data_IF_157741876077
#
_entry.id   IF_157741876077
#
_cell.length_a   1.000
_cell.length_b   1.000
_cell.length_c   1.000
_cell.angle_alpha   90.00
_cell.angle_beta   90.00
_cell.angle_gamma   90.00
#
_symmetry.space_group_name_H-M   'P 1'
#
loop_
_entity.id
_entity.type
_entity.pdbx_description
1 polymer ?
#
# COMPACT_ATOMS: atom_id res chain seq x y z
N UNK A 1 -15.31 -51.21 -22.18
CA UNK A 1 -14.96 -52.02 -20.47
C UNK A 1 -13.35 -52.08 -20.58
N UNK A 2 -12.76 -50.73 -20.14
CA UNK A 2 -11.08 -50.25 -19.95
C UNK A 2 -11.71 -49.17 -18.45
N UNK A 3 -10.51 -49.71 -17.38
CA UNK A 3 -10.00 -49.29 -16.57
C UNK A 3 -8.43 -49.00 -16.40
N UNK A 4 -8.16 -47.79 -16.31
CA UNK A 4 -7.17 -47.68 -16.44
C UNK A 4 -6.80 -47.15 -14.73
N UNK A 5 -4.98 -47.41 -15.01
CA UNK A 5 -4.63 -46.90 -13.85
C UNK A 5 -4.50 -45.33 -13.31
N UNK A 6 -5.13 -45.20 -11.94
CA UNK A 6 -4.29 -43.93 -11.20
C UNK A 6 -3.03 -43.91 -10.60
N UNK A 7 -2.30 -43.26 -10.93
CA UNK A 7 -0.95 -42.66 -10.25
C UNK A 7 -0.47 -41.33 -9.44
N UNK A 8 -0.97 -41.15 -8.42
CA UNK A 8 -0.66 -39.71 -7.52
C UNK A 8 -0.15 -40.24 -6.40
N UNK A 9 0.73 -39.12 -5.65
CA UNK A 9 1.28 -39.27 -4.75
C UNK A 9 2.58 -39.85 -4.04
N UNK A 10 3.60 -38.98 -4.44
CA UNK A 10 5.05 -39.39 -4.05
C UNK A 10 5.76 -37.69 -3.65
N UNK A 11 5.22 -37.04 -4.55
CA UNK A 11 5.88 -35.39 -4.47
C UNK A 11 5.69 -34.43 -3.82
N UNK A 12 4.48 -34.79 -2.29
CA UNK A 12 4.16 -33.29 -1.45
C UNK A 12 5.09 -34.13 -0.08
N UNK A 13 6.27 -35.28 -0.31
CA UNK A 13 6.95 -35.14 1.02
C UNK A 13 8.52 -34.78 1.17
N UNK A 14 9.28 -34.58 -0.15
CA UNK A 14 10.37 -34.25 -0.42
C UNK A 14 10.43 -32.75 -0.52
N UNK A 15 9.61 -31.75 -0.78
CA UNK A 15 9.73 -30.40 -0.45
C UNK A 15 9.88 -29.61 1.15
N UNK A 16 8.91 -30.55 1.94
CA UNK A 16 9.08 -30.40 3.21
C UNK A 16 10.10 -30.64 4.01
N UNK A 17 10.67 -32.02 3.63
CA UNK A 17 11.88 -32.50 4.29
C UNK A 17 13.08 -31.44 4.28
N UNK A 18 13.38 -30.97 2.98
CA UNK A 18 14.81 -30.12 3.35
C UNK A 18 14.74 -28.77 3.46
N UNK A 19 13.85 -28.30 4.67
CA UNK A 19 13.79 -27.41 5.28
C UNK A 19 13.66 -27.55 6.71
N UNK A 20 13.78 -28.32 7.01
CA UNK A 20 13.33 -28.90 8.63
C UNK A 20 14.73 -29.52 9.66
N UNK A 21 15.65 -28.71 8.93
CA UNK A 21 17.03 -29.17 9.62
C UNK A 21 18.48 -28.01 9.64
N UNK A 22 17.98 -26.89 10.47
CA UNK A 22 19.10 -26.05 11.23
C UNK A 22 18.20 -25.06 11.62
N UNK A 23 18.30 -25.15 13.09
CA UNK A 23 18.02 -24.47 14.13
C UNK A 23 19.12 -23.30 14.90
N UNK A 24 19.14 -22.17 14.17
CA UNK A 24 19.79 -21.39 14.96
C UNK A 24 19.30 -19.67 14.48
N UNK A 25 18.45 -19.49 15.65
CA UNK A 25 17.58 -17.88 14.49
C UNK A 25 18.79 -16.92 14.88
N UNK A 26 19.31 -16.19 14.15
CA UNK A 26 20.03 -15.04 14.06
C UNK A 26 19.11 -14.73 13.00
N UNK A 27 18.31 -13.22 13.52
CA UNK A 27 17.74 -11.75 12.63
C UNK A 27 18.71 -11.73 11.29
N UNK A 28 17.96 -12.08 10.13
CA UNK A 28 19.04 -11.80 9.21
C UNK A 28 18.94 -10.18 8.89
N UNK A 29 20.08 -9.33 9.05
CA UNK A 29 20.28 -8.12 8.79
C UNK A 29 19.73 -7.60 7.48
N UNK A 30 18.56 -6.40 7.65
CA UNK A 30 18.13 -6.35 6.17
C UNK A 30 19.16 -5.77 5.47
N UNK A 31 19.27 -5.89 3.63
CA UNK A 31 19.85 -5.43 3.43
C UNK A 31 19.98 -3.97 3.75
N UNK A 32 20.70 -2.80 3.57
CA UNK A 32 20.70 -1.28 3.98
C UNK A 32 19.75 -0.86 2.81
N UNK A 33 18.91 0.09 2.74
CA UNK A 33 17.82 0.80 1.69
C UNK A 33 18.60 1.92 1.08
N UNK A 34 19.09 1.42 -0.04
CA UNK A 34 19.49 2.09 -0.97
C UNK A 34 18.36 3.38 -1.60
N UNK A 35 17.67 4.55 -1.11
CA UNK A 35 16.75 5.51 -1.92
C UNK A 35 16.14 4.76 -3.15
N UNK A 36 15.10 4.13 -3.09
CA UNK A 36 14.22 4.14 -3.72
C UNK A 36 12.99 5.55 -4.18
N UNK A 37 14.35 6.47 -4.66
CA UNK A 37 13.77 7.81 -5.23
C UNK A 37 13.31 7.76 -6.53
N UNK A 38 13.09 6.98 -7.14
CA UNK A 38 13.04 6.98 -8.57
C UNK A 38 11.92 6.21 -9.34
N UNK A 39 10.60 6.24 -8.53
CA UNK A 39 9.21 5.91 -8.78
C UNK A 39 8.01 6.93 -9.70
N UNK A 40 9.18 7.72 -10.74
CA UNK A 40 8.17 8.46 -11.96
C UNK A 40 7.44 8.27 -12.68
N UNK A 41 6.14 8.06 -13.10
CA UNK A 41 5.30 7.71 -13.49
C UNK A 41 5.00 9.16 -14.81
N UNK A 42 5.80 9.03 -16.07
CA UNK A 42 5.86 10.02 -16.97
C UNK A 42 4.22 9.79 -17.85
N UNK A 43 3.73 11.33 -17.80
CA UNK A 43 2.77 11.68 -18.67
C UNK A 43 2.74 12.73 -18.90
N UNK A 44 2.91 13.58 -20.64
CA UNK A 44 3.19 14.21 -21.62
C UNK A 44 2.33 15.11 -21.28
N UNK A 45 1.91 16.47 -21.43
CA UNK A 45 0.87 16.79 -21.92
C UNK A 45 1.02 18.28 -22.55
N UNK A 46 0.61 17.64 -24.05
CA UNK A 46 0.75 19.12 -24.60
C UNK A 46 -0.32 20.33 -24.27
N UNK A 47 0.02 21.86 -23.72
CA UNK A 47 -0.85 22.64 -23.97
C UNK A 47 -1.73 23.19 -24.39
N UNK A 48 -2.85 23.26 -24.54
CA UNK A 48 -3.63 24.02 -25.52
C UNK A 48 -3.99 25.78 -25.32
N UNK A 49 -4.15 26.57 -26.25
CA UNK A 49 -4.17 28.16 -26.11
C UNK A 49 -5.68 28.48 -25.74
N UNK A 50 -5.01 29.92 -24.75
CA UNK A 50 -6.35 30.95 -24.60
C UNK A 50 -6.97 31.39 -25.89
N UNK A 51 -8.38 31.11 -25.32
CA UNK A 51 -9.60 32.46 -26.03
C UNK A 51 -10.64 33.02 -25.33
N UNK A 52 -10.82 34.33 -25.16
CA UNK A 52 -11.44 35.20 -24.98
C UNK A 52 -13.10 35.31 -25.56
N UNK A 53 -13.61 36.00 -24.80
CA UNK A 53 -15.31 36.85 -25.17
C UNK A 53 -16.60 36.34 -24.66
N UNK A 54 -17.16 36.72 -23.87
CA UNK A 54 -17.54 38.38 -23.83
C UNK A 54 -18.96 38.56 -24.24
N UNK A 55 -20.12 38.44 -23.33
CA UNK A 55 -21.38 39.46 -22.75
C UNK A 55 -22.27 39.36 -24.57
N UNK A 56 -23.21 39.55 -24.06
CA UNK A 56 -24.40 40.37 -23.52
C UNK A 56 -25.82 40.23 -23.61
N UNK A 57 -25.83 40.76 -23.00
CA UNK A 57 -28.14 41.83 -23.32
C UNK A 57 -28.97 40.26 -23.20
N UNK A 58 -30.49 40.42 -22.88
CA UNK A 58 -31.30 41.70 -22.47
C UNK A 58 -32.84 40.98 -22.52
N UNK A 59 -33.38 41.83 -21.45
CA UNK A 59 -34.57 42.29 -21.49
C UNK A 59 -36.05 41.53 -21.10
N UNK A 60 -37.10 42.24 -20.43
CA UNK A 60 -37.94 42.58 -20.78
C UNK A 60 -39.08 41.61 -19.68
N UNK A 61 -39.13 42.86 -18.56
CA UNK A 61 -40.71 43.47 -18.50
C UNK A 61 -41.77 43.14 -17.81
N UNK A 62 -42.82 43.35 -16.88
CA UNK A 62 -43.87 43.57 -16.15
C UNK A 62 -44.30 42.71 -15.19
N UNK A 63 -45.15 42.93 -14.32
CA UNK A 63 -45.84 43.94 -13.94
C UNK A 63 -46.30 44.21 -12.56
N UNK A 64 -46.49 45.43 -11.51
CA UNK A 64 -47.16 45.53 -10.59
C UNK A 64 -48.27 44.75 -9.64
N UNK A 65 -48.04 44.15 -8.68
CA UNK A 65 -48.95 44.32 -7.09
C UNK A 65 -48.16 44.73 -6.33
N UNK A 66 -49.40 45.32 -5.59
CA UNK A 66 -48.93 46.25 -4.51
C UNK A 66 -49.51 45.33 -2.86
N UNK A 67 -48.13 45.51 -2.15
CA UNK A 67 -48.33 45.21 -0.49
C UNK A 67 -48.83 43.95 0.53
N UNK A 68 -47.68 43.41 0.77
CA UNK A 68 -47.82 43.16 2.21
C UNK A 68 -46.85 43.05 3.52
N UNK A 69 -46.59 44.04 4.26
CA UNK A 69 -45.17 43.68 5.37
C UNK A 69 -45.76 42.52 6.26
N UNK A 70 -44.57 41.84 6.01
CA UNK A 70 -44.72 40.72 6.93
C UNK A 70 -43.68 40.66 6.99
N UNK A 71 -42.90 40.53 8.49
CA UNK A 71 -41.66 40.08 8.79
C UNK A 71 -40.81 39.10 8.31
N UNK A 72 -39.21 38.90 7.56
CA UNK A 72 -38.88 38.31 7.17
C UNK A 72 -39.05 37.28 8.61
N UNK A 73 -39.73 35.61 8.15
CA UNK A 73 -39.57 34.58 9.17
C UNK A 73 -38.09 34.34 9.24
N UNK A 74 -37.39 33.68 10.29
CA UNK A 74 -35.97 33.61 10.22
C UNK A 74 -36.54 31.34 9.48
N UNK A 75 -36.32 31.47 8.37
CA UNK A 75 -36.22 29.89 7.90
C UNK A 75 -35.02 30.00 7.85
N UNK A 76 -34.88 28.84 8.91
CA UNK A 76 -33.73 28.19 9.10
C UNK A 76 -33.36 27.67 7.95
N UNK A 77 -31.98 27.86 7.21
CA UNK A 77 -31.69 27.42 6.19
C UNK A 77 -31.39 26.10 6.35
N UNK A 78 -32.17 25.14 5.24
CA UNK A 78 -32.24 23.69 5.56
C UNK A 78 -30.70 23.05 5.81
N UNK A 79 -30.59 22.37 6.42
CA UNK A 79 -29.29 21.66 7.08
C UNK A 79 -28.83 21.58 5.40
N UNK A 80 -27.43 21.73 5.46
CA UNK A 80 -26.37 21.16 4.11
C UNK A 80 -26.03 20.14 4.05
N UNK A 81 -26.46 19.53 3.27
CA UNK A 81 -26.26 17.81 3.09
C UNK A 81 -24.81 17.66 3.10
N UNK A 82 -24.29 18.48 2.93
CA UNK A 82 -22.57 18.26 2.74
C UNK A 82 -21.93 18.48 4.08
N UNK A 83 -22.29 18.18 4.92
CA UNK A 83 -21.45 18.08 6.10
C UNK A 83 -21.89 16.71 6.83
N UNK A 84 -21.55 15.68 5.65
CA UNK A 84 -21.50 14.05 6.45
C UNK A 84 -19.94 13.86 5.42
N UNK A 85 -18.98 13.81 6.48
CA UNK A 85 -17.51 13.00 6.59
C UNK A 85 -17.89 11.67 5.77
N UNK A 86 -17.74 11.73 4.45
CA UNK A 86 -18.00 10.36 3.38
C UNK A 86 -17.63 9.41 4.34
N UNK A 87 -18.31 8.16 4.87
CA UNK A 87 -17.35 6.83 5.36
C UNK A 87 -16.27 6.25 3.89
N UNK A 88 -14.96 6.22 4.27
CA UNK A 88 -14.24 5.62 3.42
C UNK A 88 -14.97 4.11 2.51
N UNK A 89 -15.39 4.30 0.99
CA UNK A 89 -15.84 3.15 0.46
C UNK A 89 -14.49 2.39 0.43
N UNK A 90 -13.47 2.09 0.78
CA UNK A 90 -12.57 0.95 0.95
C UNK A 90 -11.95 1.08 2.63
N UNK A 91 -12.00 0.04 3.22
CA UNK A 91 -11.31 -0.36 4.28
C UNK A 91 -9.61 -0.90 4.13
N UNK A 92 -8.89 -0.26 4.56
CA UNK A 92 -7.26 -0.21 4.65
C UNK A 92 -7.03 -1.40 5.92
N UNK A 93 -6.25 -2.06 5.04
CA UNK A 93 -5.30 -3.15 5.20
C UNK A 93 -4.16 -3.33 5.05
N UNK A 94 -3.15 -3.94 5.67
CA UNK A 94 -1.88 -4.33 5.32
C UNK A 94 -1.97 -6.09 5.39
N UNK A 95 -1.50 -6.35 4.23
CA UNK A 95 -1.93 -7.84 3.82
C UNK A 95 -0.26 -8.55 4.26
N UNK A 96 -0.18 -9.83 5.12
CA UNK A 96 1.10 -10.28 5.03
C UNK A 96 0.81 -11.15 3.84
N UNK A 97 1.74 -11.36 3.01
CA UNK A 97 2.00 -12.21 1.57
C UNK A 97 3.19 -13.07 1.74
N UNK A 98 3.58 -12.92 2.97
CA UNK A 98 4.76 -14.04 3.22
C UNK A 98 4.60 -14.94 2.79
N UNK A 99 5.40 -16.24 2.10
CA UNK A 99 4.98 -17.17 1.39
C UNK A 99 3.62 -17.66 0.91
N UNK A 100 2.91 -16.73 0.71
CA UNK A 100 1.39 -16.83 -0.27
C UNK A 100 2.41 -16.78 -1.21
N UNK A 101 1.45 -17.44 -2.75
CA UNK A 101 1.48 -17.79 -4.00
C UNK A 101 0.84 -16.64 -4.69
N UNK A 102 1.28 -15.51 -5.13
CA UNK A 102 1.21 -14.42 -5.80
C UNK A 102 1.31 -14.81 -7.50
N UNK A 103 0.22 -14.56 -8.35
CA UNK A 103 0.24 -14.28 -9.07
C UNK A 103 0.33 -13.11 -10.22
N UNK A 104 1.25 -12.60 -11.13
CA UNK A 104 1.34 -11.63 -11.96
C UNK A 104 1.13 -11.81 -13.35
N UNK A 105 -0.16 -11.43 -14.64
CA UNK A 105 -0.22 -11.50 -15.61
C UNK A 105 0.39 -9.94 -16.09
N UNK A 106 1.26 -10.69 -17.21
CA UNK A 106 2.08 -9.73 -17.57
C UNK A 106 3.37 -9.59 -17.18
N UNK A 107 4.27 -9.47 -18.18
CA UNK A 107 5.63 -9.48 -17.91
C UNK A 107 6.35 -8.11 -18.12
N UNK A 108 5.94 -7.09 -18.67
CA UNK A 108 7.18 -5.71 -19.28
C UNK A 108 8.12 -5.22 -18.11
N UNK A 109 8.44 -4.79 -18.86
CA UNK A 109 9.71 -3.79 -17.87
C UNK A 109 9.18 -2.68 -17.24
N UNK A 110 8.01 -2.65 -17.23
CA UNK A 110 7.33 -0.95 -16.47
C UNK A 110 6.59 -1.73 -15.54
N UNK A 111 5.54 -2.31 -15.66
CA UNK A 111 4.21 -2.57 -14.66
C UNK A 111 5.00 -3.99 -14.22
N UNK A 112 4.67 -4.93 -14.89
CA UNK A 112 4.84 -6.20 -14.61
C UNK A 112 6.40 -7.00 -13.30
N UNK A 113 7.19 -6.20 -14.05
CA UNK A 113 8.53 -6.24 -13.27
C UNK A 113 8.47 -5.61 -12.24
N UNK A 114 8.22 -4.33 -11.91
CA UNK A 114 8.05 -3.88 -10.42
C UNK A 114 6.72 -4.27 -10.01
N UNK A 115 5.72 -4.96 -10.02
CA UNK A 115 5.04 -5.77 -9.22
C UNK A 115 5.40 -7.02 -8.65
N UNK A 116 6.13 -8.27 -9.53
CA UNK A 116 6.62 -9.25 -9.22
C UNK A 116 8.01 -8.76 -8.05
N UNK A 117 9.08 -7.89 -8.54
CA UNK A 117 10.06 -7.42 -7.58
C UNK A 117 9.31 -7.14 -6.28
N UNK A 118 8.24 -5.98 -6.49
CA UNK A 118 7.42 -5.73 -4.79
C UNK A 118 6.54 -7.55 -3.98
N UNK A 119 6.46 -7.51 -4.79
CA UNK A 119 5.80 -8.95 -4.34
C UNK A 119 6.76 -10.26 -3.58
N UNK A 120 8.27 -10.36 -4.37
CA UNK A 120 9.32 -11.03 -3.80
C UNK A 120 9.82 -10.19 -3.05
N UNK A 121 10.22 -9.25 -2.56
CA UNK A 121 10.39 -8.25 -1.36
C UNK A 121 9.86 -8.84 -0.35
N UNK A 122 8.41 -8.51 -0.01
CA UNK A 122 7.34 -8.92 0.53
C UNK A 122 7.83 -10.57 1.20
N UNK A 123 8.29 -11.11 0.38
CA UNK A 123 8.61 -12.20 0.76
C UNK A 123 7.32 -13.24 0.16
N UNK A 124 6.49 -13.26 -1.23
CA UNK A 124 5.55 -14.20 -1.86
C UNK A 124 6.49 -15.18 -2.92
N UNK A 125 5.73 -16.31 -2.64
CA UNK A 125 6.00 -16.87 -3.83
C UNK A 125 5.20 -16.97 -5.20
N UNK A 126 6.09 -15.70 -5.68
CA UNK A 126 5.79 -15.64 -7.55
C UNK A 126 5.20 -16.24 -8.50
N UNK A 127 4.16 -16.03 -9.11
CA UNK A 127 3.88 -16.86 -10.56
C UNK A 127 3.71 -16.03 -11.68
N UNK A 128 4.58 -15.76 -12.29
CA UNK A 128 4.28 -15.15 -14.01
C UNK A 128 3.62 -15.78 -14.72
N UNK A 129 2.78 -15.46 -15.32
CA UNK A 129 2.23 -15.38 -16.82
C UNK A 129 2.28 -14.21 -17.76
N UNK A 130 3.36 -14.74 -18.65
CA UNK A 130 3.32 -13.68 -19.74
C UNK A 130 4.26 -14.71 -20.95
N UNK A 131 3.90 -14.18 -22.17
CA UNK A 131 4.62 -14.84 -23.57
C UNK A 131 6.00 -14.24 -23.33
N UNK A 132 7.08 -15.07 -24.29
CA UNK A 132 7.98 -14.74 -23.81
C UNK A 132 8.98 -13.34 -24.84
N UNK A 133 7.88 -13.17 -25.93
CA UNK A 133 8.28 -11.60 -26.35
C UNK A 133 8.20 -10.96 -25.70
N UNK A 134 7.40 -11.15 -25.00
CA UNK A 134 6.77 -10.13 -23.63
C UNK A 134 7.20 -9.89 -22.52
N UNK A 135 8.02 -10.45 -21.78
CA UNK A 135 9.07 -10.62 -20.58
C UNK A 135 10.40 -9.80 -20.82
N UNK A 136 10.33 -9.02 -19.38
CA UNK A 136 11.28 -7.68 -19.63
C UNK A 136 12.89 -9.33 -19.12
N UNK A 137 13.99 -8.96 -20.02
CA UNK A 137 15.59 -9.40 -19.70
C UNK A 137 15.34 -9.43 -17.82
N UNK A 138 15.13 -8.63 -16.86
CA UNK A 138 15.44 -8.77 -15.24
C UNK A 138 14.33 -9.58 -14.75
N UNK A 139 13.04 -10.12 -15.58
CA UNK A 139 11.96 -10.82 -14.96
C UNK A 139 12.66 -12.48 -15.82
N UNK A 140 13.29 -12.20 -16.75
CA UNK A 140 13.86 -13.73 -17.09
C UNK A 140 14.97 -14.25 -16.34
N UNK A 141 15.62 -13.20 -16.10
CA UNK A 141 16.64 -13.67 -15.05
C UNK A 141 16.25 -13.93 -13.91
N UNK A 142 14.96 -13.76 -13.07
CA UNK A 142 14.83 -14.09 -12.02
C UNK A 142 13.79 -15.54 -12.07
N UNK A 143 13.59 -15.62 -13.28
CA UNK A 143 12.88 -16.92 -13.92
C UNK A 143 14.01 -18.19 -13.97
N UNK A 144 15.01 -17.53 -14.69
CA UNK A 144 16.14 -18.62 -14.97
C UNK A 144 17.15 -19.10 -13.80
N UNK A 145 16.91 -17.98 -12.39
CA UNK A 145 17.35 -18.36 -11.19
C UNK A 145 16.78 -18.97 -10.21
N UNK A 146 15.34 -19.63 -10.76
CA UNK A 146 14.42 -20.06 -9.96
C UNK A 146 13.58 -19.51 -8.89
N UNK A 147 13.93 -18.16 -8.54
CA UNK A 147 12.84 -16.90 -7.87
C UNK A 147 11.59 -17.19 -8.21
N UNK A 148 11.19 -17.18 -9.46
CA UNK A 148 9.87 -17.07 -9.92
C UNK A 148 9.55 -18.07 -10.82
N UNK A 149 8.56 -18.82 -10.16
CA UNK A 149 7.80 -19.69 -11.89
C UNK A 149 7.18 -18.72 -12.67
N UNK A 150 7.66 -19.25 -13.97
CA UNK A 150 7.49 -18.39 -15.40
C UNK A 150 6.58 -19.30 -16.22
N UNK A 151 5.28 -18.62 -16.63
CA UNK A 151 5.30 -19.26 -17.55
C UNK A 151 4.91 -18.92 -19.11
N UNK A 152 5.22 -19.41 -19.87
CA UNK A 152 5.10 -18.98 -21.55
C UNK A 152 4.40 -18.49 -22.19
N UNK A 153 2.85 -18.01 -21.27
CA UNK A 153 1.70 -17.71 -22.07
C UNK A 153 0.38 -16.63 -21.65
N UNK A 154 -0.21 -16.14 -22.18
CA UNK A 154 -1.27 -15.74 -21.39
C UNK A 154 -1.63 -16.31 -20.76
N UNK A 155 -3.24 -15.62 -19.82
CA UNK A 155 -4.28 -16.21 -19.13
C UNK A 155 -5.05 -17.57 -19.35
N UNK A 156 -5.14 -18.55 -19.15
CA UNK A 156 -6.36 -19.34 -19.41
C UNK A 156 -7.37 -19.83 -18.04
N UNK A 157 -8.40 -20.06 -18.39
CA UNK A 157 -9.03 -20.28 -17.33
C UNK A 157 -8.69 -21.67 -16.06
N UNK A 158 -8.62 -21.55 -14.94
CA UNK A 158 -8.10 -22.30 -14.18
C UNK A 158 -6.49 -22.06 -13.33
N UNK A 159 -6.03 -20.89 -13.75
CA UNK A 159 -4.42 -20.33 -13.65
C UNK A 159 -4.77 -19.60 -12.52
N UNK A 160 -6.16 -18.99 -12.34
CA UNK A 160 -5.63 -18.37 -10.77
C UNK A 160 -5.50 -19.86 -9.67
N UNK A 161 -6.00 -20.84 -9.44
CA UNK A 161 -5.76 -21.93 -8.78
C UNK A 161 -4.65 -21.77 -7.67
N UNK A 162 -5.32 -22.00 -6.21
CA UNK A 162 -4.18 -21.53 -5.22
C UNK A 162 -3.49 -20.46 -5.32
N UNK A 163 -3.79 -19.41 -6.04
CA UNK A 163 -3.58 -17.81 -6.00
C UNK A 163 -4.18 -16.68 -4.47
N UNK A 164 -3.62 -16.25 -4.26
CA UNK A 164 -3.88 -15.40 -3.27
C UNK A 164 -3.97 -14.06 -3.32
N UNK A 165 -3.18 -13.97 -3.98
CA UNK A 165 -2.80 -12.04 -4.57
C UNK A 165 -2.98 -12.69 -6.31
N UNK A 166 -3.61 -11.74 -6.86
CA UNK A 166 -3.57 -11.58 -8.68
C UNK A 166 -3.21 -10.50 -9.23
N UNK A 167 -2.29 -9.63 -10.01
CA UNK A 167 -2.38 -8.38 -10.35
C UNK A 167 -2.10 -8.55 -11.91
N UNK A 168 -2.80 -7.97 -12.62
CA UNK A 168 -3.06 -7.82 -14.25
C UNK A 168 -2.20 -6.65 -14.33
N UNK A 169 -1.13 -6.95 -14.64
CA UNK A 169 -0.34 -5.80 -15.70
C UNK A 169 -0.23 -5.42 -16.96
N UNK A 170 -0.38 -6.67 -17.67
CA UNK A 170 -1.06 -6.20 -19.22
C UNK A 170 -2.32 -6.59 -19.18
N UNK A 171 -3.02 -5.42 -19.61
CA UNK A 171 -4.55 -5.04 -19.28
C UNK A 171 -5.29 -5.06 -21.28
N UNK A 172 -4.51 -5.05 -21.73
CA UNK A 172 -4.97 -4.73 -23.28
C UNK A 172 -6.20 -5.50 -23.72
N UNK A 173 -6.48 -6.91 -23.24
CA UNK A 173 -7.81 -7.84 -23.04
C UNK A 173 -8.77 -7.60 -22.69
N UNK A 174 -9.76 -6.65 -22.87
CA UNK A 174 -10.77 -6.11 -21.71
C UNK A 174 -11.76 -8.00 -21.65
N UNK A 175 -11.68 -8.57 -22.56
CA UNK A 175 -12.47 -10.19 -22.64
C UNK A 175 -11.89 -11.03 -20.92
N UNK A 176 -10.42 -11.05 -21.56
CA UNK A 176 -9.23 -11.10 -20.60
C UNK A 176 -9.16 -10.96 -19.35
N UNK A 177 -9.68 -9.81 -18.86
CA UNK A 177 -9.77 -9.39 -17.77
C UNK A 177 -10.99 -9.87 -16.81
N UNK A 178 -11.84 -9.06 -17.48
CA UNK A 178 -13.57 -9.58 -17.58
C UNK A 178 -13.32 -11.33 -17.11
N UNK A 179 -12.69 -12.10 -17.69
CA UNK A 179 -12.51 -13.57 -17.23
C UNK A 179 -11.75 -13.84 -15.84
N UNK A 180 -10.70 -13.27 -15.76
CA UNK A 180 -9.67 -13.00 -14.49
C UNK A 180 -10.51 -12.57 -13.37
N UNK A 181 -11.36 -11.50 -13.72
CA UNK A 181 -12.19 -10.89 -12.80
C UNK A 181 -13.37 -11.89 -11.85
N UNK A 182 -13.70 -12.43 -12.87
CA UNK A 182 -15.21 -13.55 -12.75
C UNK A 182 -14.37 -14.38 -12.00
N UNK A 183 -13.36 -14.86 -12.49
CA UNK A 183 -12.93 -16.33 -11.80
C UNK A 183 -12.11 -16.26 -9.99
N UNK A 184 -11.62 -14.82 -10.27
CA UNK A 184 -11.14 -14.54 -9.00
C UNK A 184 -11.90 -14.51 -7.94
N UNK A 185 -13.51 -13.41 -8.21
CA UNK A 185 -14.41 -13.51 -7.44
C UNK A 185 -14.97 -14.85 -7.51
N UNK A 186 -15.60 -16.08 -8.12
CA UNK A 186 -15.73 -17.35 -7.75
C UNK A 186 -14.97 -17.65 -6.45
N UNK A 187 -13.57 -17.51 -6.65
CA UNK A 187 -12.40 -18.15 -5.76
C UNK A 187 -11.87 -17.54 -4.83
N UNK A 188 -13.02 -15.81 -4.52
CA UNK A 188 -12.27 -15.22 -3.11
C UNK A 188 -10.77 -14.93 -3.57
N UNK A 189 -10.43 -14.33 -4.27
CA UNK A 189 -8.94 -14.37 -4.32
C UNK A 189 -8.62 -12.42 -5.08
N UNK A 190 -7.72 -11.76 -4.08
CA UNK A 190 -7.52 -10.66 -3.86
C UNK A 190 -7.07 -10.13 -5.39
N UNK A 191 -7.70 -9.36 -6.45
CA UNK A 191 -7.62 -9.26 -7.72
C UNK A 191 -7.70 -8.22 -7.59
N UNK A 192 -6.03 -7.30 -8.10
CA UNK A 192 -5.57 -5.87 -8.86
C UNK A 192 -5.49 -6.12 -10.50
N UNK A 193 -6.43 -5.12 -11.09
CA UNK A 193 -6.08 -5.14 -12.58
C UNK A 193 -5.84 -3.82 -12.38
N UNK A 194 -4.48 -3.47 -12.88
CA UNK A 194 -4.02 -2.09 -13.25
C UNK A 194 -4.94 -1.20 -14.20
N UNK A 195 -5.00 0.31 -13.59
CA UNK A 195 -5.75 1.29 -14.04
C UNK A 195 -7.02 0.74 -14.79
N UNK A 196 -8.06 -0.45 -14.29
CA UNK A 196 -9.46 -1.11 -14.35
C UNK A 196 -10.38 -1.49 -13.01
N UNK A 197 -10.26 -0.24 -11.96
CA UNK A 197 -11.02 -0.16 -10.88
C UNK A 197 -12.19 -0.86 -10.72
N UNK A 198 -13.31 -0.91 -11.89
CA UNK A 198 -14.28 -2.33 -11.47
C UNK A 198 -14.18 -3.33 -11.54
N UNK A 199 -12.86 -3.89 -12.13
CA UNK A 199 -12.76 -5.33 -12.66
C UNK A 199 -11.63 -5.83 -10.96
N UNK A 200 -11.33 -4.71 -10.16
CA UNK A 200 -10.51 -4.95 -8.53
C UNK A 200 -11.51 -5.53 -7.57
N UNK A 201 -10.66 -6.36 -6.51
CA UNK A 201 -11.63 -6.58 -5.38
C UNK A 201 -10.49 -5.68 -4.34
N UNK A 202 -9.42 -5.44 -4.43
CA UNK A 202 -8.78 -4.28 -3.79
C UNK A 202 -7.95 -3.20 -5.05
N UNK A 203 -7.74 -2.19 -4.05
CA UNK A 203 -7.23 -1.14 -4.79
C UNK A 203 -5.30 -1.00 -4.55
N UNK A 204 -4.46 -0.95 -5.51
CA UNK A 204 -3.08 -0.43 -4.84
C UNK A 204 -2.99 1.11 -4.26
N UNK A 205 -2.67 1.37 -2.96
CA UNK A 205 -2.91 2.44 -2.47
C UNK A 205 -0.86 3.33 -2.86
N UNK A 206 -0.67 5.08 -2.67
CA UNK A 206 0.62 5.09 -2.99
C UNK A 206 1.50 5.27 -1.46
N UNK A 207 2.42 4.39 -1.99
CA UNK A 207 3.05 3.94 -0.81
C UNK A 207 3.88 5.14 -0.36
N UNK A 208 3.93 5.56 0.86
CA UNK A 208 5.62 6.20 1.08
C UNK A 208 6.19 5.04 2.05
N UNK A 209 7.45 4.79 2.03
CA UNK A 209 8.07 3.82 3.53
C UNK A 209 8.84 4.80 3.48
N UNK A 210 9.35 4.59 4.88
CA UNK A 210 10.64 5.10 5.69
C UNK A 210 11.28 4.24 6.26
N UNK A 211 12.13 3.47 6.55
CA UNK A 211 12.53 2.01 6.95
C UNK A 211 11.14 1.26 7.12
N UNK A 212 10.61 0.94 8.62
CA UNK A 212 10.03 0.30 9.41
C UNK A 212 8.27 0.79 8.94
N UNK A 213 8.39 2.41 9.14
CA UNK A 213 6.83 3.31 9.06
C UNK A 213 6.80 2.98 7.54
N UNK A 214 5.41 2.68 7.16
CA UNK A 214 4.65 2.68 5.91
C UNK A 214 3.35 3.76 6.28
N UNK A 215 3.79 4.90 5.19
CA UNK A 215 1.88 5.03 5.03
C UNK A 215 1.13 5.19 3.64
N UNK A 216 0.26 4.37 3.59
CA UNK A 216 -0.57 4.33 2.47
C UNK A 216 -1.62 5.63 2.29
N UNK A 217 -1.60 6.47 1.05
CA UNK A 217 -1.80 7.37 0.57
C UNK A 217 -3.18 6.68 -0.25
N UNK A 218 -4.67 6.55 -0.56
CA UNK A 218 -5.80 6.36 -1.33
C UNK A 218 -6.80 7.54 -1.15
N UNK A 219 -6.90 7.44 -2.61
CA UNK A 219 -7.81 8.62 -3.26
C UNK A 219 -8.88 7.69 -3.38
N UNK A 220 -8.99 6.61 -3.42
CA UNK A 220 -10.26 5.38 -4.00
C UNK A 220 -10.51 5.76 -5.25
N UNK A 221 -9.70 5.69 -5.88
CA UNK A 221 -9.49 6.06 -6.61
C UNK A 221 -10.08 7.08 -8.18
N UNK A 222 -10.52 8.00 -7.12
CA UNK A 222 -10.86 9.63 -7.59
C UNK A 222 -9.75 10.50 -8.35
N UNK A 223 -8.27 10.29 -7.65
CA UNK A 223 -7.15 10.81 -8.22
C UNK A 223 -6.24 10.29 -7.97
N UNK A 224 -5.39 9.41 -9.06
CA UNK A 224 -4.02 9.16 -8.98
C UNK A 224 -3.03 9.84 -8.30
N UNK A 225 -2.73 11.37 -9.45
CA UNK A 225 -2.36 12.34 -9.40
C UNK A 225 -1.94 13.21 -7.86
N UNK A 226 -3.36 12.97 -7.45
CA UNK A 226 -3.00 13.71 -5.94
C UNK A 226 -2.24 12.52 -5.13
N UNK A 227 -2.79 11.17 -5.27
CA UNK A 227 -2.00 10.65 -4.21
C UNK A 227 -0.54 10.26 -4.80
N UNK A 228 -0.24 10.79 -5.97
CA UNK A 228 1.41 10.55 -6.29
C UNK A 228 1.67 11.69 -5.39
N UNK A 229 1.05 12.89 -5.87
CA UNK A 229 1.83 14.23 -5.10
C UNK A 229 2.00 14.24 -3.58
N UNK A 230 1.13 13.86 -3.12
CA UNK A 230 1.20 13.90 -1.47
C UNK A 230 2.41 12.57 -0.94
N UNK A 231 2.15 11.40 -1.92
CA UNK A 231 3.63 10.92 -1.65
C UNK A 231 4.92 11.26 -2.04
N UNK A 232 5.25 12.46 -3.26
CA UNK A 232 6.47 12.94 -3.31
C UNK A 232 6.72 13.97 -1.99
N UNK A 233 5.48 15.01 -1.68
CA UNK A 233 6.08 15.86 -0.66
C UNK A 233 6.13 15.14 0.72
N UNK A 234 5.49 13.95 0.88
CA UNK A 234 5.79 13.24 2.09
C UNK A 234 7.11 12.54 2.24
N UNK A 235 7.63 12.14 1.04
CA UNK A 235 8.92 11.53 1.29
C UNK A 235 10.02 12.24 0.85
N UNK A 236 9.82 12.93 0.59
CA UNK A 236 10.72 14.51 0.89
C UNK A 236 11.06 15.21 1.92
N UNK A 237 12.02 14.43 2.69
CA UNK A 237 12.73 15.25 4.10
C UNK A 237 12.12 16.59 4.56
N UNK A 238 12.97 17.82 3.45
CA UNK A 238 13.11 18.50 3.39
C UNK A 238 11.84 19.52 3.29
N UNK A 239 11.02 18.90 2.80
CA UNK A 239 9.49 19.23 2.75
C UNK A 239 8.49 18.17 3.37
N UNK A 240 8.42 17.54 4.37
CA UNK A 240 7.73 17.05 5.37
C UNK A 240 8.89 16.08 6.84
N UNK A 241 8.45 17.11 7.67
CA UNK A 241 9.02 16.22 9.15
C UNK A 241 8.44 15.45 9.60
N UNK A 242 7.29 14.86 9.20
CA UNK A 242 6.27 14.13 9.64
C UNK A 242 6.75 12.86 9.69
N UNK A 243 7.26 12.43 8.83
CA UNK A 243 8.06 11.00 8.76
C UNK A 243 10.14 11.17 9.97
N UNK A 244 10.32 11.92 10.46
CA UNK A 244 11.47 12.20 11.16
C UNK A 244 11.84 10.79 12.10
N UNK A 245 10.54 10.63 12.56
CA UNK A 245 9.99 9.80 14.06
C UNK A 245 10.27 8.09 13.01
N UNK A 246 10.12 7.78 11.74
CA UNK A 246 10.03 6.51 11.63
C UNK A 246 11.36 5.54 11.46
N UNK A 247 13.15 6.63 12.24
CA UNK A 247 14.45 5.70 11.89
C UNK A 247 14.52 5.78 13.15
N UNK A 248 13.48 5.90 13.99
CA UNK A 248 13.73 5.99 15.82
C UNK A 248 13.29 4.52 16.11
N UNK A 249 12.79 3.58 14.74
CA UNK A 249 11.82 2.31 15.31
C UNK A 249 12.95 1.41 15.89
N UNK A 250 14.25 0.82 15.52
CA UNK A 250 15.13 -0.09 16.05
C UNK A 250 14.88 0.22 17.96
N UNK A 251 15.51 1.83 17.80
CA UNK A 251 15.51 2.37 19.25
C UNK A 251 14.25 2.28 20.07
N UNK A 252 13.49 1.94 19.65
CA UNK A 252 11.62 2.43 20.26
C UNK A 252 11.65 0.92 20.87
N UNK A 253 11.92 0.21 19.59
CA UNK A 253 11.94 -1.51 19.83
C UNK A 253 12.50 -2.14 20.96
N UNK A 254 14.09 -1.43 21.02
CA UNK A 254 15.09 -1.90 22.52
C UNK A 254 14.41 -1.28 23.50
N UNK A 255 13.86 -0.10 23.76
CA UNK A 255 13.10 0.12 24.74
C UNK A 255 12.16 -0.51 25.47
N UNK A 256 11.03 -1.07 24.30
CA UNK A 256 10.30 -2.07 24.74
C UNK A 256 10.77 -3.15 25.64
N UNK A 257 12.00 -3.52 24.80
CA UNK A 257 12.98 -5.01 25.73
C UNK A 257 13.17 -4.86 26.79
N UNK A 258 13.72 -3.48 27.12
CA UNK A 258 14.08 -2.90 28.03
C UNK A 258 13.12 -3.07 29.16
N UNK A 259 12.25 -2.12 28.77
CA UNK A 259 10.44 -1.78 29.81
C UNK A 259 9.99 -2.98 30.36
N UNK A 260 10.04 -4.13 29.64
CA UNK A 260 9.48 -5.26 29.92
C UNK A 260 10.43 -6.20 31.04
N UNK A 261 11.92 -5.84 30.79
CA UNK A 261 12.99 -7.01 31.82
C UNK A 261 12.67 -5.78 33.16
N UNK A 262 12.40 -4.63 32.95
CA UNK A 262 12.50 -3.86 33.87
C UNK A 262 11.05 -3.59 34.91
N UNK A 263 9.77 -4.57 34.46
CA UNK A 263 8.71 -4.53 34.69
C UNK A 263 8.16 -3.17 34.47
N UNK A 264 8.57 -2.22 33.93
CA UNK A 264 7.86 -1.04 34.66
C UNK A 264 6.32 -0.85 33.76
N UNK A 265 5.42 -0.39 34.78
CA UNK A 265 3.89 -0.28 34.01
C UNK A 265 3.74 0.83 33.62
N UNK A 266 3.17 1.12 32.50
CA UNK A 266 3.07 2.13 31.72
C UNK A 266 1.79 1.93 30.48
N UNK A 267 1.30 2.99 30.43
CA UNK A 267 0.03 2.83 29.49
C UNK A 267 0.61 3.27 27.97
N UNK A 268 -0.15 2.87 27.34
CA UNK A 268 0.08 3.21 25.99
C UNK A 268 0.17 4.67 25.56
N UNK A 269 -0.97 5.46 25.76
CA UNK A 269 -0.69 6.77 26.26
C UNK A 269 0.37 7.26 27.02
N UNK A 270 0.77 6.88 28.19
CA UNK A 270 2.08 7.12 28.91
C UNK A 270 3.16 7.32 27.92
N UNK A 271 3.11 5.62 26.89
CA UNK A 271 4.26 5.64 26.48
C UNK A 271 4.72 6.43 24.90
N UNK A 272 3.61 6.88 24.45
CA UNK A 272 3.26 7.58 23.33
C UNK A 272 3.95 9.33 23.92
N UNK A 273 3.59 9.65 25.15
CA UNK A 273 3.89 10.87 25.73
C UNK A 273 5.48 11.42 25.45
N UNK A 274 6.09 9.64 26.16
CA UNK A 274 7.35 9.85 26.49
C UNK A 274 8.41 9.97 25.06
N UNK A 275 7.72 10.05 23.59
CA UNK A 275 8.60 10.07 22.78
C UNK A 275 8.12 11.51 22.21
N UNK A 276 9.01 12.25 22.73
CA UNK A 276 9.25 13.83 22.57
C UNK A 276 10.59 14.23 21.66
N UNK A 277 9.88 16.11 21.15
CA UNK A 277 10.76 16.48 20.08
C UNK A 277 11.99 16.51 20.44
N UNK A 278 12.19 16.80 21.90
CA UNK A 278 13.74 17.12 22.60
C UNK A 278 14.22 15.73 22.30
N UNK A 279 13.89 14.33 22.44
CA UNK A 279 14.47 13.14 22.38
C UNK A 279 14.67 12.45 20.97
N UNK A 280 13.46 13.22 19.83
CA UNK A 280 14.24 12.98 18.46
C UNK A 280 15.56 13.98 18.21
N UNK A 281 15.74 15.24 18.63
CA UNK A 281 16.92 16.05 18.48
C UNK A 281 17.91 15.16 18.62
N UNK A 282 17.93 14.90 19.76
CA UNK A 282 19.48 13.93 20.18
C UNK A 282 19.26 13.14 19.78
N UNK A 283 18.32 12.32 19.34
CA UNK A 283 18.37 11.09 18.23
C UNK A 283 19.15 11.38 16.61
N UNK A 284 18.72 12.42 16.59
CA UNK A 284 18.83 12.84 14.65
C UNK A 284 20.71 13.58 15.24
N UNK A 285 20.77 13.90 16.38
CA UNK A 285 22.20 14.48 16.98
C UNK A 285 23.32 13.54 16.74
N UNK A 286 22.79 12.08 16.60
CA UNK A 286 23.94 10.54 16.88
C UNK A 286 23.63 10.02 18.12
N UNK A 287 23.63 10.99 18.91
CA UNK A 287 23.31 10.13 20.67
C UNK A 287 22.73 9.40 20.58
N UNK A 288 22.31 8.30 20.03
CA UNK A 288 21.22 7.30 20.25
C UNK A 288 21.14 6.75 21.97
N UNK A 289 22.21 6.26 22.17
CA UNK A 289 22.25 6.19 23.61
C UNK A 289 21.90 7.19 24.34
N UNK A 290 21.84 8.25 24.62
CA UNK A 290 20.93 9.06 25.64
C UNK A 290 19.89 9.39 24.74
N UNK A 291 19.09 9.20 23.92
CA UNK A 291 17.51 9.66 22.92
C UNK A 291 16.78 8.03 24.58
N UNK A 292 17.68 6.98 24.41
CA UNK A 292 17.09 5.68 24.72
C UNK A 292 17.23 5.82 25.61
N UNK A 293 18.08 6.39 27.19
CA UNK A 293 18.03 6.90 28.20
C UNK A 293 16.83 7.76 28.56
N UNK A 294 16.75 8.68 27.70
CA UNK A 294 15.91 9.80 27.92
C UNK A 294 14.30 9.35 27.99
N UNK A 295 13.98 8.57 26.90
CA UNK A 295 12.69 8.04 26.99
C UNK A 295 12.76 6.81 28.22
N UNK A 296 13.82 5.73 28.92
CA UNK A 296 13.75 5.09 29.80
C UNK A 296 13.44 5.52 31.01
N UNK A 297 13.93 7.19 31.37
CA UNK A 297 14.20 7.88 32.85
C UNK A 297 12.03 8.53 33.10
N UNK A 298 11.90 8.96 31.72
CA UNK A 298 10.33 9.08 31.55
C UNK A 298 9.28 7.95 31.61
N UNK A 299 9.49 6.58 31.00
CA UNK A 299 8.70 5.56 31.59
C UNK A 299 8.73 5.15 33.07
N UNK A 300 10.51 5.03 33.73
CA UNK A 300 9.92 4.93 34.98
C UNK A 300 9.35 6.12 36.05
N UNK A 301 9.62 7.55 35.87
CA UNK A 301 8.57 8.49 36.13
C UNK A 301 6.85 8.43 36.07
N UNK A 302 6.91 7.55 34.93
CA UNK A 302 5.19 7.76 34.56
C UNK A 302 5.10 5.95 35.77
N UNK A 303 5.87 4.96 35.76
CA UNK A 303 5.94 3.47 36.42
C UNK A 303 5.97 4.04 38.12
N UNK A 304 6.81 5.22 38.68
CA UNK A 304 6.57 5.94 40.12
C UNK A 304 5.15 5.91 40.38
N UNK A 305 4.47 7.52 39.42
CA UNK A 305 3.54 8.35 39.55
C UNK A 305 2.18 7.12 39.63
N UNK A 306 2.01 5.93 38.75
CA UNK A 306 1.10 5.14 39.06
C UNK A 306 1.15 4.36 40.35
N UNK A 307 1.88 4.36 40.67
CA UNK A 307 2.21 3.45 41.97
C UNK A 307 1.95 4.07 43.09
N UNK A 308 1.81 5.40 43.49
CA UNK A 308 1.91 6.60 44.57
C UNK A 308 0.25 6.35 44.94
#
# INVERSE_FOLDING_TARGET
>A
MTTGRTHTSQWSTEFLKKNASSSAVKSPRRPAWKNASSYTAGANIRKPVSATSSKTSSSSKNSSLSADRSSPSKQARPPNPETENPVPRYYGIYLDVKARLGIVFGGDAREGERKVKYLLECGANVKLFSPDAEISDALRKLADSGKIEWVDRKYQPGDLAGGWVVIVADTASQETNEAISKEAKKRNILLNVMDVTPLCTWIAPSLIQRNDVTVAVSTAGTSPALARRLRERMSDHDYCQCLRWADMGPMLAGARVEQRSRQLKVTPDQWAQSITDKMLDVFEGGDTGRARAMLIEALETHDAANRA
#
